data_IF_797336487646
#
_entry.id   IF_797336487646
#
_cell.length_a   1.000
_cell.length_b   1.000
_cell.length_c   1.000
_cell.angle_alpha   90.00
_cell.angle_beta   90.00
_cell.angle_gamma   90.00
#
_symmetry.space_group_name_H-M   'P 1'
#
loop_
_entity.id
_entity.type
_entity.pdbx_description
1 polymer ?
#
# COMPACT_ATOMS: atom_id res chain seq x y z
N UNK A 1 28.83 12.04 -6.78
CA UNK A 1 27.47 11.16 -7.52
C UNK A 1 27.44 11.14 -5.51
N UNK A 2 26.15 11.46 -4.86
CA UNK A 2 25.83 11.50 -3.32
C UNK A 2 25.26 10.05 -3.52
N UNK A 3 26.04 9.20 -2.57
CA UNK A 3 25.13 7.88 -2.29
C UNK A 3 24.39 7.98 -1.35
N UNK A 4 23.74 7.01 -1.91
CA UNK A 4 21.87 6.74 -1.00
C UNK A 4 22.20 5.38 -0.85
N UNK A 5 21.00 4.44 0.69
CA UNK A 5 21.41 3.16 0.73
C UNK A 5 19.72 3.48 0.99
N UNK A 6 19.14 2.76 0.45
CA UNK A 6 17.57 2.20 0.82
C UNK A 6 17.76 1.60 1.74
N UNK A 7 17.06 1.07 3.12
CA UNK A 7 17.52 -0.23 3.94
C UNK A 7 15.85 -1.03 4.38
N UNK A 8 15.75 -1.93 4.23
CA UNK A 8 14.94 -2.83 4.59
C UNK A 8 15.37 -4.24 5.17
N UNK A 9 14.25 -4.36 5.94
CA UNK A 9 14.59 -6.15 6.86
C UNK A 9 13.34 -7.03 6.90
N UNK A 10 12.61 -6.25 5.80
CA UNK A 10 10.89 -7.22 5.93
C UNK A 10 10.67 -7.06 4.47
N UNK A 11 10.88 -5.97 3.73
CA UNK A 11 10.00 -6.02 2.13
C UNK A 11 10.99 -6.64 1.39
N UNK A 12 10.41 -7.04 0.02
CA UNK A 12 10.81 -7.79 -1.03
C UNK A 12 11.77 -7.17 -1.68
N UNK A 13 12.77 -7.91 -2.42
CA UNK A 13 13.68 -7.09 -3.16
C UNK A 13 12.96 -6.20 -4.45
N UNK A 14 12.27 -6.79 -4.87
CA UNK A 14 11.69 -5.35 -5.85
C UNK A 14 10.15 -5.36 -5.52
N UNK A 15 10.04 -4.85 -4.08
CA UNK A 15 8.87 -4.23 -3.78
C UNK A 15 8.10 -3.04 -4.57
N UNK A 16 7.17 -2.58 -4.24
CA UNK A 16 6.83 -1.40 -5.48
C UNK A 16 7.15 -0.25 -4.87
N UNK A 17 7.21 0.25 -4.17
CA UNK A 17 7.24 1.42 -3.21
C UNK A 17 8.84 1.55 -3.83
N UNK A 18 9.88 0.88 -2.81
CA UNK A 18 11.14 1.02 -2.49
C UNK A 18 11.95 0.98 -3.80
N UNK A 19 12.23 -0.67 -4.73
CA UNK A 19 12.54 -0.67 -5.65
C UNK A 19 12.08 -0.04 -6.78
N UNK A 20 10.62 -0.14 -6.96
CA UNK A 20 10.33 0.00 -8.65
C UNK A 20 9.97 1.46 -8.57
N UNK A 21 9.88 2.02 -7.20
CA UNK A 21 9.48 3.57 -7.66
C UNK A 21 10.36 4.40 -6.55
N UNK A 22 10.74 4.69 -5.66
CA UNK A 22 12.01 5.26 -4.90
C UNK A 22 13.42 5.09 -5.70
N UNK A 23 13.68 3.99 -5.19
CA UNK A 23 15.36 3.32 -5.87
C UNK A 23 15.73 3.90 -7.64
N UNK A 24 15.14 3.73 -8.05
CA UNK A 24 14.94 3.93 -9.62
C UNK A 24 15.06 5.28 -9.99
N UNK A 25 14.08 6.01 -9.18
CA UNK A 25 13.49 7.36 -9.58
C UNK A 25 15.02 8.35 -8.69
N UNK A 26 15.64 7.69 -7.87
CA UNK A 26 16.82 8.22 -7.60
C UNK A 26 17.97 7.71 -8.51
N UNK A 27 18.16 6.57 -8.54
CA UNK A 27 18.65 5.87 -9.87
C UNK A 27 19.21 7.05 -11.27
N UNK A 28 18.01 7.01 -11.77
CA UNK A 28 17.49 8.00 -12.83
C UNK A 28 17.55 9.64 -12.54
N UNK A 29 17.58 9.93 -11.59
CA UNK A 29 18.51 11.15 -11.03
C UNK A 29 20.09 11.25 -10.50
N UNK A 30 20.45 10.75 -11.31
CA UNK A 30 22.11 10.74 -11.19
C UNK A 30 22.42 10.17 -9.60
N UNK A 31 21.55 9.73 -8.79
CA UNK A 31 22.71 8.97 -7.07
C UNK A 31 23.06 7.54 -7.34
N UNK A 32 24.20 7.44 -6.82
CA UNK A 32 24.12 6.02 -6.49
C UNK A 32 24.04 5.47 -5.44
N UNK A 33 22.96 4.73 -6.25
CA UNK A 33 21.70 3.64 -5.40
C UNK A 33 21.79 2.50 -4.85
N UNK A 34 21.98 2.04 -3.64
CA UNK A 34 22.35 0.98 -3.33
C UNK A 34 20.73 0.52 -2.48
N UNK A 35 20.50 -0.92 -2.69
CA UNK A 35 19.09 -1.09 -1.72
C UNK A 35 19.63 -2.78 -0.79
N UNK A 36 19.48 -2.42 0.21
CA UNK A 36 19.95 -3.53 1.03
C UNK A 36 18.18 -3.91 1.65
N UNK A 37 18.09 -5.74 1.01
CA UNK A 37 17.64 -6.61 1.52
C UNK A 37 17.80 -7.60 2.48
N UNK A 38 16.78 -8.51 3.04
CA UNK A 38 17.20 -9.57 3.97
C UNK A 38 16.68 -10.95 3.14
N UNK A 39 16.95 -11.47 2.12
CA UNK A 39 15.89 -12.45 1.51
C UNK A 39 16.73 -13.92 1.06
N UNK A 40 18.11 -13.55 1.40
CA UNK A 40 18.46 -14.96 1.33
C UNK A 40 18.88 -15.23 -0.37
N UNK A 41 18.72 -14.27 -1.78
CA UNK A 41 18.87 -14.60 -2.82
C UNK A 41 19.96 -13.85 -3.57
N UNK A 42 21.22 -13.35 -2.69
CA UNK A 42 22.60 -13.04 -2.86
C UNK A 42 22.20 -11.67 -3.31
N UNK A 43 23.57 -10.95 -3.97
CA UNK A 43 23.63 -9.69 -4.24
C UNK A 43 23.35 -9.55 -5.90
N UNK A 44 22.70 -8.53 -6.31
CA UNK A 44 22.54 -8.40 -8.40
C UNK A 44 22.30 -6.69 -8.32
N UNK A 45 22.82 -6.16 -9.49
CA UNK A 45 22.31 -5.14 -9.90
C UNK A 45 21.45 -5.10 -11.11
N UNK A 46 20.19 -4.37 -11.20
CA UNK A 46 19.49 -3.91 -12.01
C UNK A 46 18.78 -2.99 -12.15
N UNK A 47 18.44 -2.36 -13.27
CA UNK A 47 18.09 -1.09 -13.44
C UNK A 47 19.12 0.42 -12.99
N UNK A 48 20.22 0.38 -12.66
CA UNK A 48 21.12 0.97 -12.07
C UNK A 48 21.53 0.75 -10.57
N UNK A 49 20.44 0.17 -10.04
CA UNK A 49 20.36 0.15 -8.35
C UNK A 49 20.97 -1.22 -7.87
N UNK A 50 21.77 -0.91 -7.20
CA UNK A 50 22.98 -2.11 -6.47
C UNK A 50 21.95 -2.59 -5.43
N UNK A 51 21.42 -4.01 -5.18
CA UNK A 51 20.94 -4.68 -4.02
C UNK A 51 21.53 -5.70 -3.53
N UNK A 52 21.89 -5.38 -2.21
CA UNK A 52 22.77 -5.65 -1.59
C UNK A 52 21.86 -6.74 -0.22
N UNK A 53 22.04 -8.42 -0.41
CA UNK A 53 21.43 -8.80 0.28
C UNK A 53 21.98 -9.46 1.85
N UNK A 54 21.55 -9.06 3.04
CA UNK A 54 22.01 -9.05 4.60
C UNK A 54 21.81 -10.63 4.64
N UNK A 55 20.64 -11.43 4.05
CA UNK A 55 20.62 -13.02 4.67
C UNK A 55 19.16 -13.22 4.70
N UNK A 56 18.41 -14.30 4.92
CA UNK A 56 16.59 -14.61 4.95
C UNK A 56 17.60 -15.32 6.35
N UNK A 57 16.52 -14.81 7.73
CA UNK A 57 16.71 -15.52 8.90
C UNK A 57 14.99 -15.59 8.94
N UNK A 58 14.63 -16.46 9.24
CA UNK A 58 12.96 -16.78 9.49
C UNK A 58 12.54 -16.20 11.32
N UNK A 59 11.62 -15.95 10.84
CA UNK A 59 10.63 -15.34 12.31
C UNK A 59 10.79 -13.77 12.69
N UNK A 60 9.68 -13.63 13.37
CA UNK A 60 9.87 -12.22 13.93
C UNK A 60 11.04 -11.67 14.96
N UNK A 61 10.95 -12.79 16.11
CA UNK A 61 12.57 -12.35 16.76
C UNK A 61 13.93 -12.11 16.11
N UNK A 62 13.95 -13.30 14.84
CA UNK A 62 15.66 -13.04 14.11
C UNK A 62 15.55 -11.69 13.43
N UNK A 63 14.12 -11.12 12.80
CA UNK A 63 14.04 -9.87 12.00
C UNK A 63 14.27 -9.18 12.56
N UNK A 64 13.99 -9.01 14.07
CA UNK A 64 14.25 -7.82 14.72
C UNK A 64 15.62 -7.63 15.61
N UNK A 65 16.10 -8.77 15.83
CA UNK A 65 17.88 -8.54 16.78
C UNK A 65 18.87 -9.09 15.77
N UNK A 66 18.52 -10.15 14.68
CA UNK A 66 19.47 -10.92 14.20
C UNK A 66 19.66 -10.20 12.23
N UNK A 67 18.56 -10.03 11.72
CA UNK A 67 18.46 -9.65 10.62
C UNK A 67 18.78 -7.86 10.61
N UNK A 68 18.42 -7.11 11.53
CA UNK A 68 18.72 -5.77 11.85
C UNK A 68 19.98 -5.76 11.71
N UNK A 69 21.01 -6.53 12.80
CA UNK A 69 22.45 -6.40 12.38
C UNK A 69 23.08 -6.66 11.97
N UNK A 70 22.35 -7.89 11.06
CA UNK A 70 23.24 -8.00 9.61
C UNK A 70 22.89 -6.93 8.21
N UNK A 71 21.95 -6.18 8.60
CA UNK A 71 21.54 -5.12 7.66
C UNK A 71 22.15 -4.12 7.97
N UNK A 72 22.48 -3.69 9.42
CA UNK A 72 23.03 -2.73 9.70
C UNK A 72 24.67 -2.69 9.64
N UNK A 73 25.96 -3.89 9.55
CA UNK A 73 26.95 -4.70 8.76
C UNK A 73 26.98 -4.14 7.60
N UNK A 74 26.15 -4.54 6.52
CA UNK A 74 26.07 -4.30 5.09
C UNK A 74 25.84 -2.89 4.88
N UNK A 75 25.08 -2.30 5.66
CA UNK A 75 24.95 -0.02 5.37
C UNK A 75 26.31 0.26 6.07
N UNK A 76 26.98 -0.18 6.71
CA UNK A 76 28.71 0.03 7.28
C UNK A 76 29.31 0.12 6.35
N UNK A 77 29.82 -1.55 5.61
CA UNK A 77 29.94 -1.28 4.43
C UNK A 77 30.00 -0.86 2.98
N UNK A 78 28.55 -0.56 2.63
CA UNK A 78 28.31 0.62 1.80
C UNK A 78 28.94 2.12 2.01
N UNK A 79 28.72 2.36 3.40
CA UNK A 79 29.13 3.28 3.48
C UNK A 79 28.52 4.65 2.66
N UNK A 80 27.14 4.63 2.42
CA UNK A 80 26.61 5.71 2.02
C UNK A 80 26.39 6.95 2.48
N UNK A 81 26.23 8.40 2.04
CA UNK A 81 25.99 9.61 2.67
C UNK A 81 24.65 9.91 2.88
N UNK A 82 23.55 9.08 2.70
CA UNK A 82 22.11 9.60 3.24
C UNK A 82 21.79 7.80 3.18
N UNK A 83 21.18 7.71 4.21
CA UNK A 83 20.17 5.96 4.23
C UNK A 83 19.16 6.34 4.76
N UNK A 84 18.05 5.51 3.72
CA UNK A 84 17.09 5.72 3.75
C UNK A 84 16.12 4.59 4.75
N UNK A 85 15.30 4.62 5.76
CA UNK A 85 14.98 3.06 6.37
C UNK A 85 13.45 2.97 6.00
N UNK A 86 13.23 2.07 6.14
CA UNK A 86 11.50 1.59 6.00
C UNK A 86 10.58 0.81 6.87
N UNK A 87 11.53 0.09 8.19
CA UNK A 87 10.92 -0.65 8.58
C UNK A 87 11.49 0.35 10.16
N UNK A 88 9.89 0.14 11.20
CA UNK A 88 10.68 0.52 12.46
C UNK A 88 11.37 -0.23 13.19
N UNK A 89 11.64 -1.49 12.97
CA UNK A 89 12.75 -2.22 13.82
C UNK A 89 14.14 -1.82 13.31
N UNK A 90 14.15 -0.76 12.19
CA UNK A 90 15.57 -0.31 11.60
C UNK A 90 15.60 1.38 12.43
N UNK A 91 14.82 2.11 13.14
CA UNK A 91 14.94 2.89 14.37
C UNK A 91 16.37 2.97 14.58
N UNK A 92 16.77 1.46 16.35
CA UNK A 92 17.62 1.80 16.36
C UNK A 92 19.05 1.89 15.95
N UNK A 93 18.99 1.47 14.50
CA UNK A 93 20.27 1.41 13.62
C UNK A 93 20.23 3.28 13.01
N UNK A 94 19.62 3.61 12.68
CA UNK A 94 19.54 4.89 12.40
C UNK A 94 20.13 5.88 13.30
N UNK A 95 19.58 6.15 14.53
CA UNK A 95 20.33 6.85 15.43
C UNK A 95 21.74 6.35 15.56
N UNK A 96 22.40 5.54 15.31
CA UNK A 96 24.12 4.76 15.50
C UNK A 96 24.53 5.56 13.91
N UNK A 97 23.80 5.39 12.87
CA UNK A 97 24.41 6.09 11.82
C UNK A 97 24.19 7.38 12.05
N UNK A 98 23.55 7.86 12.46
CA UNK A 98 23.52 9.70 13.05
C UNK A 98 25.18 9.96 13.37
N UNK A 99 25.10 8.82 14.56
CA UNK A 99 25.81 9.22 15.25
C UNK A 99 27.51 9.39 14.73
N UNK A 100 27.25 8.43 13.71
CA UNK A 100 28.71 8.70 12.51
C UNK A 100 28.58 9.62 11.75
N UNK A 101 27.79 10.66 11.35
CA UNK A 101 27.20 11.61 11.12
C UNK A 101 26.85 11.67 9.45
N UNK A 102 26.18 10.37 9.33
CA UNK A 102 25.40 10.14 8.31
C UNK A 102 24.00 11.31 8.78
N UNK A 103 23.51 11.15 7.03
CA UNK A 103 21.82 11.63 6.85
C UNK A 103 21.31 10.21 6.73
N UNK A 104 19.93 10.50 7.19
CA UNK A 104 19.15 9.26 8.34
C UNK A 104 17.61 9.81 8.21
N UNK A 105 17.40 9.30 6.72
CA UNK A 105 15.75 9.61 6.51
C UNK A 105 14.72 8.26 6.96
N UNK A 106 14.08 8.23 7.50
CA UNK A 106 13.07 7.07 8.05
C UNK A 106 11.02 7.72 7.08
N UNK A 107 11.11 6.48 6.19
CA UNK A 107 9.87 5.78 5.58
C UNK A 107 9.02 5.34 6.54
N UNK A 108 8.16 6.13 7.37
CA UNK A 108 7.12 5.30 7.69
C UNK A 108 5.61 5.09 6.47
N UNK A 109 5.44 3.70 6.37
CA UNK A 109 4.83 3.37 5.44
C UNK A 109 2.99 3.47 6.00
N UNK A 110 3.21 2.96 7.28
CA UNK A 110 1.90 3.20 8.19
C UNK A 110 2.11 3.45 9.67
N UNK A 111 0.98 3.80 10.35
CA UNK A 111 1.17 4.06 11.61
C UNK A 111 0.83 3.36 12.52
N UNK A 112 2.22 2.74 13.09
CA UNK A 112 2.59 1.48 13.53
C UNK A 112 1.85 1.73 14.81
N UNK A 113 1.83 2.74 15.73
CA UNK A 113 1.04 3.02 17.05
C UNK A 113 -0.43 2.21 17.00
N UNK A 114 -1.02 2.89 15.43
CA UNK A 114 -2.40 2.64 15.06
C UNK A 114 -2.44 1.48 14.98
N UNK A 115 -1.79 0.45 13.83
CA UNK A 115 -1.54 -1.00 13.88
C UNK A 115 -1.42 -1.66 14.83
N UNK A 116 -0.44 -1.53 16.16
CA UNK A 116 -0.60 -2.53 17.15
C UNK A 116 -2.12 -2.16 17.74
N UNK A 117 -2.93 -1.35 17.67
CA UNK A 117 -4.08 -1.45 18.51
C UNK A 117 -4.96 -2.36 17.43
N UNK A 118 -5.10 -2.32 16.36
CA UNK A 118 -5.79 -3.55 15.63
C UNK A 118 -5.21 -4.58 15.36
N UNK A 119 -4.51 -5.66 16.06
CA UNK A 119 -3.86 -6.83 16.50
C UNK A 119 -4.99 -7.44 17.56
N UNK A 120 -5.37 -8.56 16.81
CA UNK A 120 -6.42 -9.42 17.27
C UNK A 120 -5.92 -10.21 18.29
N UNK A 121 -4.50 -11.07 18.02
CA UNK A 121 -3.69 -11.83 18.46
C UNK A 121 -3.14 -11.09 20.21
N UNK A 122 -3.32 -10.04 20.07
CA UNK A 122 -2.88 -9.20 21.43
C UNK A 122 -4.22 -8.92 22.55
N UNK A 123 -3.29 -9.18 23.56
CA UNK A 123 -4.97 -8.71 24.90
C UNK A 123 -5.10 -7.09 24.88
N UNK A 124 -6.42 -6.63 25.10
CA UNK A 124 -6.19 -5.25 25.18
C UNK A 124 -5.73 -4.36 25.83
N UNK A 125 -5.00 -4.86 26.90
CA UNK A 125 -4.49 -3.69 27.59
C UNK A 125 -3.23 -3.92 27.05
N UNK A 126 -2.55 -4.85 26.95
CA UNK A 126 -1.13 -5.16 26.20
C UNK A 126 -0.88 -4.47 24.98
N UNK A 127 -2.06 -4.17 23.87
CA UNK A 127 -2.10 -3.55 22.77
C UNK A 127 -1.87 -2.03 22.95
N UNK A 128 -2.69 -1.20 24.11
CA UNK A 128 -2.73 -0.08 24.44
C UNK A 128 -1.30 0.35 24.75
N UNK A 129 -0.60 -0.27 26.50
CA UNK A 129 0.27 -0.17 26.62
C UNK A 129 1.48 -0.70 25.55
N UNK A 130 2.15 -1.53 24.50
CA UNK A 130 2.81 -1.25 23.23
C UNK A 130 2.65 -0.40 22.39
N UNK A 131 1.78 -0.18 22.35
CA UNK A 131 0.99 1.15 21.23
C UNK A 131 1.47 2.70 21.89
N UNK A 132 1.35 3.01 22.81
CA UNK A 132 2.10 3.80 24.40
C UNK A 132 3.64 3.91 24.60
N UNK A 133 3.93 3.07 24.36
CA UNK A 133 5.70 2.88 24.68
C UNK A 133 6.59 3.01 23.63
N UNK A 134 5.82 2.47 22.30
CA UNK A 134 6.71 2.76 20.46
C UNK A 134 6.43 3.91 20.33
N UNK A 135 4.85 4.60 20.75
CA UNK A 135 4.94 5.64 19.81
C UNK A 135 5.77 6.98 20.57
N UNK A 136 6.02 6.77 22.24
CA UNK A 136 7.30 7.94 22.51
C UNK A 136 8.57 7.39 21.82
N UNK A 137 8.64 5.73 21.92
CA UNK A 137 10.23 5.65 21.35
C UNK A 137 10.11 6.61 19.90
N UNK A 138 8.95 5.58 19.07
CA UNK A 138 9.16 6.84 17.59
C UNK A 138 9.46 7.64 17.61
N UNK A 139 9.22 8.85 18.52
CA UNK A 139 9.23 9.99 18.78
C UNK A 139 10.41 10.71 19.19
N UNK A 140 10.56 9.69 20.05
CA UNK A 140 12.34 9.88 20.42
C UNK A 140 13.23 9.78 19.77
N UNK A 141 13.01 8.86 18.24
CA UNK A 141 14.09 8.62 17.60
C UNK A 141 13.86 9.16 16.27
N UNK A 142 12.65 9.54 15.41
CA UNK A 142 12.39 10.65 14.90
C UNK A 142 12.22 12.22 14.91
N UNK A 143 12.35 12.57 16.03
CA UNK A 143 13.25 13.88 16.24
C UNK A 143 14.67 14.16 16.17
N UNK A 144 15.07 12.87 15.82
CA UNK A 144 16.63 13.10 15.88
C UNK A 144 17.01 12.54 14.76
N UNK A 145 16.41 12.22 13.73
CA UNK A 145 16.64 11.85 12.56
C UNK A 145 16.50 13.22 11.38
N UNK A 146 16.99 13.32 9.95
CA UNK A 146 17.22 14.26 9.36
C UNK A 146 15.76 14.69 8.54
N UNK A 147 15.26 13.53 8.59
CA UNK A 147 13.70 13.44 7.75
C UNK A 147 13.19 12.03 7.96
N UNK A 148 11.84 12.40 8.12
CA UNK A 148 10.96 11.73 7.26
C UNK A 148 10.01 11.46 6.35
N UNK A 149 9.82 10.74 5.55
CA UNK A 149 8.79 10.44 4.74
C UNK A 149 7.81 9.66 5.13
N UNK A 150 6.51 10.14 4.55
CA UNK A 150 5.32 9.07 5.02
C UNK A 150 4.68 8.93 3.62
N UNK A 151 3.82 7.47 4.18
CA UNK A 151 2.79 7.23 3.01
C UNK A 151 1.31 7.35 2.95
N UNK A 152 1.06 8.52 3.30
CA UNK A 152 0.16 9.73 3.41
C UNK A 152 0.19 10.78 4.11
N UNK A 153 -0.72 12.28 3.91
CA UNK A 153 -0.61 13.16 4.64
C UNK A 153 -0.80 13.00 5.89
N UNK A 154 -2.10 12.38 6.21
CA UNK A 154 -2.32 11.77 7.48
C UNK A 154 -1.42 11.51 8.53
N UNK A 155 -0.34 10.75 8.01
CA UNK A 155 0.66 9.97 9.08
C UNK A 155 1.66 11.27 8.98
N UNK A 156 1.93 11.82 7.67
CA UNK A 156 3.11 12.92 7.60
C UNK A 156 2.55 14.19 8.88
N UNK A 157 0.60 14.61 9.07
CA UNK A 157 0.44 14.98 10.05
C UNK A 157 0.97 15.29 11.23
N UNK A 158 0.76 13.44 12.08
CA UNK A 158 1.39 12.75 12.79
C UNK A 158 2.80 13.22 13.21
N UNK A 159 3.81 13.03 12.08
CA UNK A 159 5.24 13.05 12.23
C UNK A 159 5.84 14.51 12.21
N UNK A 160 5.00 16.26 12.14
CA UNK A 160 4.71 17.09 11.69
C UNK A 160 5.12 17.45 13.16
N UNK A 161 4.69 16.46 13.79
CA UNK A 161 4.67 16.74 15.93
C UNK A 161 6.13 17.12 16.55
N UNK A 162 7.05 15.70 15.40
CA UNK A 162 7.88 15.69 16.20
C UNK A 162 8.95 15.45 15.73
N UNK A 163 9.33 16.15 13.76
CA UNK A 163 10.66 16.29 12.65
C UNK A 163 9.88 17.61 12.15
N UNK A 164 10.94 18.61 12.14
CA UNK A 164 10.25 19.65 11.25
C UNK A 164 10.38 19.59 9.41
N UNK A 165 11.11 18.87 9.31
CA UNK A 165 11.69 17.70 7.92
C UNK A 165 10.65 16.46 7.50
N UNK A 166 9.94 17.07 7.06
CA UNK A 166 8.55 15.76 6.70
C UNK A 166 7.53 16.21 5.70
N UNK A 167 7.76 15.31 5.02
CA UNK A 167 6.84 15.10 3.70
C UNK A 167 5.99 13.65 3.34
N UNK A 168 5.00 13.67 3.13
CA UNK A 168 4.10 12.64 2.31
C UNK A 168 5.04 12.40 0.85
N UNK A 169 5.05 11.11 0.46
CA UNK A 169 5.16 10.60 -1.00
C UNK A 169 4.37 9.43 -0.89
N UNK A 170 3.32 9.49 -1.34
CA UNK A 170 1.93 8.64 -1.52
C UNK A 170 2.20 7.80 -2.59
N UNK A 171 2.09 6.06 -2.19
CA UNK A 171 2.34 4.88 -2.92
C UNK A 171 1.21 5.04 -4.28
N UNK A 172 1.16 6.20 -5.22
CA UNK A 172 0.11 6.31 -6.26
C UNK A 172 0.68 5.50 -7.37
N UNK A 173 -0.35 5.17 -8.84
CA UNK A 173 0.08 4.22 -9.25
C UNK A 173 1.47 4.90 -10.45
N UNK A 174 2.17 3.77 -11.42
CA UNK A 174 2.53 4.76 -12.64
C UNK A 174 2.11 4.51 -13.23
N UNK A 175 1.51 5.49 -13.93
CA UNK A 175 0.84 6.03 -14.96
C UNK A 175 0.92 5.19 -16.56
N UNK A 176 0.16 4.57 -16.83
CA UNK A 176 0.08 3.64 -18.03
C UNK A 176 0.08 2.35 -17.70
N UNK A 177 1.28 1.67 -16.38
CA UNK A 177 1.23 0.25 -15.90
C UNK A 177 -0.40 -0.74 -15.97
N UNK A 178 -1.36 0.67 -15.92
CA UNK A 178 -2.50 -0.70 -15.62
C UNK A 178 -3.70 -0.42 -16.65
N UNK A 179 -3.37 0.52 -17.47
CA UNK A 179 -4.50 0.48 -18.39
C UNK A 179 -4.66 0.08 -19.28
N UNK A 180 -5.85 -0.60 -19.41
CA UNK A 180 -6.48 -1.72 -20.02
C UNK A 180 -7.33 -0.96 -21.41
N UNK A 181 -6.44 -1.37 -22.24
CA UNK A 181 -7.25 -0.83 -23.37
C UNK A 181 -8.84 -1.76 -24.11
N UNK A 182 -9.49 -2.17 -22.70
CA UNK A 182 -10.84 -2.52 -23.17
C UNK A 182 -11.93 -1.69 -23.32
N UNK A 183 -12.45 -1.30 -24.72
CA UNK A 183 -13.74 -0.74 -24.37
C UNK A 183 -14.61 -0.89 -23.87
N UNK A 184 -15.92 0.24 -23.18
CA UNK A 184 -16.31 0.25 -22.25
C UNK A 184 -17.42 -0.94 -22.43
N UNK A 185 -17.92 -1.23 -24.04
CA UNK A 185 -18.82 -1.97 -24.41
C UNK A 185 -18.42 -3.21 -24.73
N UNK A 186 -16.99 -3.55 -24.42
CA UNK A 186 -16.85 -5.28 -24.74
C UNK A 186 -16.64 -5.87 -23.02
N UNK A 187 -17.07 -4.82 -21.83
CA UNK A 187 -16.72 -5.21 -20.72
C UNK A 187 -17.74 -6.19 -19.93
N UNK A 188 -17.38 -6.93 -19.12
CA UNK A 188 -18.20 -8.14 -18.80
C UNK A 188 -18.86 -7.84 -17.57
N UNK A 189 -19.76 -8.13 -17.05
CA UNK A 189 -20.94 -7.97 -15.83
C UNK A 189 -19.94 -8.47 -14.74
N UNK A 190 -18.25 -8.42 -14.48
CA UNK A 190 -17.46 -8.74 -13.29
C UNK A 190 -17.49 -7.26 -12.97
N UNK A 191 -17.14 -7.26 -11.48
CA UNK A 191 -16.48 -6.39 -10.05
C UNK A 191 -15.43 -7.21 -9.96
N UNK A 192 -14.11 -6.51 -9.54
CA UNK A 192 -12.94 -7.50 -9.06
C UNK A 192 -12.71 -6.61 -7.46
N UNK A 193 -12.21 -7.44 -6.59
CA UNK A 193 -11.46 -7.35 -5.69
C UNK A 193 -10.08 -7.98 -5.83
N UNK A 194 -8.74 -6.77 -5.95
CA UNK A 194 -7.64 -6.56 -6.12
C UNK A 194 -6.33 -6.81 -4.74
N UNK A 195 -5.76 -7.92 -4.31
CA UNK A 195 -4.54 -7.96 -3.36
C UNK A 195 -5.23 -8.62 -2.32
N UNK A 196 -4.07 -8.56 -0.87
CA UNK A 196 -4.55 -9.40 0.03
C UNK A 196 -5.80 -10.13 0.64
N UNK A 197 -6.57 -10.59 0.80
CA UNK A 197 -7.77 -11.10 1.44
C UNK A 197 -7.92 -11.30 3.05
N UNK A 198 -8.32 -10.34 3.51
CA UNK A 198 -8.60 -10.41 5.11
C UNK A 198 -9.98 -10.55 5.41
N UNK A 199 -10.68 -10.74 6.60
CA UNK A 199 -11.95 -10.51 7.58
C UNK A 199 -11.88 -9.22 7.64
N UNK A 200 -11.14 -8.41 8.08
CA UNK A 200 -11.01 -6.97 8.04
C UNK A 200 -11.17 -5.87 7.47
N UNK A 201 -11.00 -6.42 5.79
CA UNK A 201 -10.87 -5.97 4.38
C UNK A 201 -12.10 -6.23 4.01
N UNK A 202 -13.40 -6.89 4.20
CA UNK A 202 -14.51 -6.56 4.29
C UNK A 202 -14.87 -7.79 2.90
N UNK A 203 -14.18 -9.06 3.17
CA UNK A 203 -14.55 -10.08 2.30
C UNK A 203 -15.82 -10.72 2.38
N UNK A 204 -16.07 -11.31 3.65
CA UNK A 204 -17.52 -11.74 3.80
C UNK A 204 -18.27 -11.17 3.64
N UNK A 205 -18.57 -9.52 4.22
CA UNK A 205 -19.83 -8.96 3.60
C UNK A 205 -19.71 -8.62 2.03
N UNK A 206 -18.76 -8.27 1.37
CA UNK A 206 -18.88 -8.72 -0.39
C UNK A 206 -19.42 -9.90 -0.96
N UNK A 207 -18.71 -11.17 -0.21
CA UNK A 207 -19.38 -12.47 -0.63
C UNK A 207 -20.66 -12.71 -0.98
N UNK A 208 -21.28 -12.10 0.64
CA UNK A 208 -22.90 -11.84 1.23
C UNK A 208 -23.32 -11.35 0.21
N UNK A 209 -23.09 -10.10 0.27
CA UNK A 209 -23.46 -9.52 -0.91
C UNK A 209 -23.79 -9.74 -2.24
N UNK A 210 -23.07 -10.72 -3.28
CA UNK A 210 -23.17 -11.30 -4.12
C UNK A 210 -24.65 -12.24 -4.44
N UNK A 211 -25.11 -12.67 -3.32
CA UNK A 211 -26.37 -13.18 -3.23
C UNK A 211 -27.65 -12.22 -3.13
N UNK A 212 -26.77 -11.17 -3.07
CA UNK A 212 -27.91 -9.96 -2.54
C UNK A 212 -28.35 -9.01 -4.18
N UNK A 213 -27.63 -9.18 -4.82
CA UNK A 213 -27.50 -8.55 -6.36
C UNK A 213 -28.87 -9.16 -6.94
N UNK A 214 -29.41 -8.28 -7.89
CA UNK A 214 -29.89 -8.84 -8.95
C UNK A 214 -29.97 -8.83 -10.27
N UNK A 215 -28.94 -8.25 -10.92
CA UNK A 215 -27.77 -8.57 -11.63
C UNK A 215 -27.25 -9.42 -11.67
N UNK A 216 -27.03 -10.30 -13.06
CA UNK A 216 -26.31 -11.68 -13.25
C UNK A 216 -24.43 -10.31 -13.00
N UNK A 217 -23.99 -10.98 -11.93
CA UNK A 217 -22.76 -10.42 -11.78
C UNK A 217 -21.79 -11.65 -11.38
N UNK A 218 -20.28 -11.76 -11.74
CA UNK A 218 -19.21 -12.47 -11.28
C UNK A 218 -18.23 -11.86 -10.25
N UNK A 219 -17.51 -11.98 -9.73
CA UNK A 219 -16.86 -11.18 -8.73
C UNK A 219 -15.29 -12.24 -9.19
N UNK A 220 -14.40 -11.06 -9.61
CA UNK A 220 -12.86 -11.86 -9.55
C UNK A 220 -12.25 -11.39 -8.38
N UNK A 221 -11.80 -12.30 -7.57
CA UNK A 221 -11.33 -12.40 -6.77
C UNK A 221 -9.57 -12.80 -6.44
N UNK A 222 -9.07 -11.95 -6.66
CA UNK A 222 -7.51 -12.15 -6.71
C UNK A 222 -6.66 -11.60 -5.53
N UNK A 223 -6.04 -12.51 -5.14
CA UNK A 223 -5.09 -12.37 -4.06
C UNK A 223 -4.87 -13.84 -3.30
N UNK A 224 -4.54 -13.45 -2.10
CA UNK A 224 -4.33 -14.77 -1.18
C UNK A 224 -4.83 -14.96 -0.26
N UNK A 225 -5.60 -15.28 0.60
CA UNK A 225 -6.22 -15.27 1.99
C UNK A 225 -5.02 -15.41 3.08
N UNK A 226 -5.27 -14.09 4.24
CA UNK A 226 -4.44 -14.28 5.47
C UNK A 226 -4.54 -14.95 6.04
N UNK A 227 -6.24 -15.47 6.47
CA UNK A 227 -6.60 -16.70 7.43
C UNK A 227 -7.84 -17.66 6.72
N UNK A 228 -6.92 -18.81 7.08
CA UNK A 228 -7.32 -19.95 6.68
C UNK A 228 -9.14 -20.39 6.92
N UNK A 229 -9.20 -19.80 8.22
CA UNK A 229 -10.80 -19.94 8.67
C UNK A 229 -11.79 -18.81 7.77
N UNK A 230 -11.38 -16.85 7.96
CA UNK A 230 -11.84 -16.92 6.95
C UNK A 230 -12.46 -17.20 5.37
N UNK A 231 -11.12 -18.05 4.69
CA UNK A 231 -11.30 -19.05 3.53
C UNK A 231 -12.15 -19.79 3.71
N UNK A 232 -12.04 -20.71 4.66
CA UNK A 232 -13.33 -21.85 4.53
C UNK A 232 -14.55 -21.52 5.15
N UNK A 233 -14.94 -20.07 5.99
CA UNK A 233 -16.25 -19.55 6.41
C UNK A 233 -16.72 -18.87 5.02
N UNK A 234 -16.14 -18.22 3.87
CA UNK A 234 -16.43 -17.35 2.83
C UNK A 234 -16.78 -18.26 1.88
N UNK A 235 -15.94 -19.80 1.71
CA UNK A 235 -16.42 -20.09 0.81
C UNK A 235 -17.85 -21.03 0.94
N UNK A 236 -18.53 -21.23 2.12
CA UNK A 236 -19.67 -21.90 2.77
C UNK A 236 -20.90 -20.68 2.04
N UNK A 237 -20.60 -19.63 1.68
CA UNK A 237 -21.72 -18.93 1.84
C UNK A 237 -22.26 -18.80 0.37
N UNK A 238 -23.76 -18.48 0.14
CA UNK A 238 -24.08 -18.86 -1.12
C UNK A 238 -23.14 -17.90 -2.42
N UNK A 239 -23.40 -16.59 -1.69
CA UNK A 239 -22.40 -15.77 -2.46
C UNK A 239 -21.37 -16.72 -3.46
N UNK A 240 -20.89 -17.73 -3.08
CA UNK A 240 -19.64 -17.60 -3.38
C UNK A 240 -19.62 -18.73 -4.31
N UNK A 241 -21.04 -19.14 -4.95
CA UNK A 241 -21.00 -19.59 -6.48
C UNK A 241 -20.74 -18.51 -7.73
N UNK A 242 -21.03 -17.34 -7.44
CA UNK A 242 -20.71 -16.28 -8.31
C UNK A 242 -18.99 -15.46 -8.05
N UNK A 243 -18.34 -16.83 -7.31
CA UNK A 243 -17.15 -16.41 -7.72
C UNK A 243 -15.72 -16.47 -8.21
N UNK A 244 -15.17 -16.19 -8.87
CA UNK A 244 -14.08 -16.49 -9.63
C UNK A 244 -12.90 -16.48 -8.68
N UNK A 245 -12.32 -17.40 -8.25
CA UNK A 245 -11.32 -17.53 -7.41
C UNK A 245 -10.24 -17.22 -8.20
N UNK A 246 -8.95 -16.19 -8.43
CA UNK A 246 -7.76 -16.63 -9.51
C UNK A 246 -6.63 -16.51 -8.37
N UNK A 247 -6.45 -16.45 -7.45
CA UNK A 247 -5.36 -16.69 -6.20
C UNK A 247 -4.39 -15.24 -6.69
N UNK A 248 -3.16 -15.89 -6.36
CA UNK A 248 -2.20 -14.75 -6.49
C UNK A 248 -1.59 -14.30 -8.38
N UNK A 249 -2.08 -12.97 -8.77
CA UNK A 249 -2.10 -13.15 -9.96
C UNK A 249 -0.52 -12.17 -10.34
N UNK A 250 0.18 -11.70 -11.42
CA UNK A 250 1.44 -11.07 -11.74
C UNK A 250 0.48 -9.57 -12.35
N UNK A 251 1.05 -8.72 -12.93
CA UNK A 251 0.79 -6.91 -12.93
C UNK A 251 -0.23 -7.07 -14.28
N UNK A 252 0.55 -7.81 -14.79
CA UNK A 252 -0.14 -8.28 -16.36
C UNK A 252 -1.45 -8.53 -16.45
N UNK A 253 -1.51 -9.59 -15.92
CA UNK A 253 -2.76 -10.04 -15.42
C UNK A 253 -3.69 -9.73 -14.70
N UNK A 254 -3.10 -8.82 -13.72
CA UNK A 254 -4.29 -7.86 -12.97
C UNK A 254 -5.15 -7.00 -14.11
N UNK A 255 -3.79 -6.82 -14.80
CA UNK A 255 -4.73 -5.79 -16.03
C UNK A 255 -5.47 -5.97 -16.75
N UNK A 256 -5.58 -7.07 -17.03
CA UNK A 256 -6.54 -8.03 -18.03
C UNK A 256 -7.83 -8.20 -16.76
N UNK A 257 -8.23 -8.45 -15.96
CA UNK A 257 -8.86 -8.81 -15.09
C UNK A 257 -9.85 -7.03 -14.72
N UNK A 258 -8.44 -6.27 -14.31
CA UNK A 258 -9.04 -4.37 -14.43
C UNK A 258 -10.15 -4.40 -15.74
N UNK A 259 -9.54 -4.74 -16.66
CA UNK A 259 -9.99 -4.24 -17.97
C UNK A 259 -11.16 -5.08 -18.23
N UNK A 260 -11.75 -6.00 -17.80
CA UNK A 260 -12.96 -6.86 -18.24
C UNK A 260 -13.75 -6.19 -17.41
N UNK A 261 -13.44 -5.85 -15.64
CA UNK A 261 -14.15 -5.48 -15.34
C UNK A 261 -14.98 -4.03 -14.81
N UNK A 262 -16.33 -3.63 -14.37
CA UNK A 262 -16.88 -3.16 -14.18
C UNK A 262 -16.58 -1.77 -13.34
N UNK A 263 -16.04 -2.22 -12.50
CA UNK A 263 -16.34 -2.16 -10.84
C UNK A 263 -15.19 -2.47 -9.80
N UNK A 264 -13.94 -1.99 -9.41
CA UNK A 264 -13.21 -2.67 -8.35
C UNK A 264 -13.91 -2.17 -6.96
N UNK A 265 -13.48 -2.87 -5.64
CA UNK A 265 -14.47 -3.12 -4.69
C UNK A 265 -13.34 -2.50 -3.44
N UNK A 266 -13.14 -1.96 -2.65
CA UNK A 266 -12.61 -1.51 -1.79
C UNK A 266 -13.20 -1.31 0.21
N UNK A 267 -13.98 -2.25 0.24
CA UNK A 267 -15.07 -2.56 1.15
C UNK A 267 -14.00 -2.78 2.76
N UNK A 268 -12.77 -2.08 3.12
CA UNK A 268 -12.64 -2.78 4.36
C UNK A 268 -13.56 -2.15 6.12
N UNK A 269 -12.73 -2.62 6.82
CA UNK A 269 -13.73 -2.60 7.81
C UNK A 269 -13.61 -1.18 8.36
N UNK A 270 -13.68 -0.26 9.60
CA UNK A 270 -14.05 0.71 10.02
C UNK A 270 -12.21 0.72 11.68
N UNK A 271 -11.59 -0.24 11.38
CA UNK A 271 -10.63 -0.02 12.12
C UNK A 271 -9.65 1.69 12.28
N UNK A 272 -8.91 1.54 12.96
CA UNK A 272 -8.52 2.84 13.45
C UNK A 272 -6.87 3.57 12.72
N UNK A 273 -6.73 2.22 11.85
CA UNK A 273 -5.66 2.04 10.49
C UNK A 273 -6.41 2.16 9.33
N UNK A 274 -7.55 2.04 9.02
CA UNK A 274 -8.02 1.61 7.98
C UNK A 274 -8.99 3.17 7.46
N UNK A 275 -9.30 4.02 8.16
CA UNK A 275 -10.52 5.08 8.10
C UNK A 275 -9.26 6.05 7.43
N UNK A 276 -8.53 6.31 8.01
CA UNK A 276 -7.11 7.48 7.56
C UNK A 276 -6.10 6.82 6.49
N UNK A 277 -6.45 5.06 5.84
CA UNK A 277 -5.48 4.98 4.93
C UNK A 277 -5.73 5.67 3.77
N UNK A 278 -4.92 4.97 2.72
CA UNK A 278 -4.95 5.11 1.30
C UNK A 278 -4.42 3.92 0.60
N UNK A 279 -5.67 3.35 0.69
CA UNK A 279 -4.86 1.96 -0.34
C UNK A 279 -4.66 1.91 -2.02
N UNK A 280 -3.58 1.51 -2.07
CA UNK A 280 -3.01 1.25 -3.46
C UNK A 280 -4.19 1.02 -4.44
N UNK A 281 -4.94 -0.06 -4.23
CA UNK A 281 -6.32 -0.57 -5.15
C UNK A 281 -6.96 0.23 -5.58
N UNK A 282 -6.99 1.44 -4.88
CA UNK A 282 -8.43 2.42 -4.77
C UNK A 282 -7.74 2.83 -6.23
N UNK A 283 -6.67 3.25 -5.91
CA UNK A 283 -6.31 4.33 -7.13
C UNK A 283 -5.83 3.65 -8.64
N UNK A 284 -5.20 2.19 -8.50
CA UNK A 284 -5.17 1.04 -9.47
C UNK A 284 -6.28 1.08 -10.33
N UNK A 285 -8.01 0.76 -9.52
CA UNK A 285 -8.96 1.15 -10.36
C UNK A 285 -9.38 2.19 -10.92
N UNK A 286 -9.31 3.20 -10.37
CA UNK A 286 -9.01 4.85 -11.23
C UNK A 286 -8.15 4.66 -12.47
N UNK A 287 -6.86 4.44 -12.16
CA UNK A 287 -5.91 3.84 -13.00
C UNK A 287 -6.51 3.23 -14.69
N UNK A 288 -6.88 2.15 -13.84
CA UNK A 288 -7.61 1.38 -15.15
C UNK A 288 -9.02 2.16 -15.51
N UNK A 289 -9.43 3.55 -15.18
CA UNK A 289 -10.31 3.69 -15.96
C UNK A 289 -12.24 2.91 -15.20
N UNK A 290 -12.02 2.35 -14.58
CA UNK A 290 -13.18 1.56 -13.66
C UNK A 290 -13.67 2.43 -12.38
N UNK A 291 -15.18 2.16 -12.04
CA UNK A 291 -14.95 3.16 -10.67
C UNK A 291 -14.83 2.18 -9.30
N UNK A 292 -14.42 3.21 -8.37
CA UNK A 292 -14.74 2.38 -7.47
C UNK A 292 -15.61 2.39 -6.46
N UNK A 293 -16.03 1.06 -5.69
CA UNK A 293 -16.79 0.71 -4.24
C UNK A 293 -16.53 0.42 -2.94
N UNK A 294 -16.18 1.86 -2.48
CA UNK A 294 -15.30 2.23 -1.83
C UNK A 294 -16.09 2.34 -0.27
N UNK A 295 -15.60 1.85 1.16
CA UNK A 295 -15.93 2.29 2.12
C UNK A 295 -15.90 3.36 2.72
N UNK A 296 -17.52 3.78 2.97
CA UNK A 296 -18.02 5.09 3.71
C UNK A 296 -17.18 5.75 4.69
N UNK A 297 -15.64 6.23 4.49
CA UNK A 297 -14.86 6.65 5.17
C UNK A 297 -14.73 7.91 4.64
N UNK A 298 -14.66 8.96 5.96
CA UNK A 298 -14.57 11.08 5.55
C UNK A 298 -13.90 11.19 4.31
N UNK A 299 -12.29 10.78 4.32
CA UNK A 299 -11.17 10.55 3.54
C UNK A 299 -11.51 9.94 2.26
N UNK A 300 -12.14 8.66 2.42
CA UNK A 300 -11.99 8.33 1.16
C UNK A 300 -13.31 8.47 0.12
N UNK A 301 -14.71 8.91 1.24
CA UNK A 301 -15.57 9.61 0.72
C UNK A 301 -15.04 10.83 -0.42
N UNK A 302 -14.43 11.99 0.07
CA UNK A 302 -13.71 13.09 -0.68
C UNK A 302 -12.78 12.75 -1.44
N UNK A 303 -11.84 12.02 -1.67
CA UNK A 303 -11.25 11.23 -2.84
C UNK A 303 -12.40 10.56 -3.81
N UNK A 304 -13.33 9.85 -3.47
CA UNK A 304 -13.82 9.58 -4.51
C UNK A 304 -15.36 10.10 -4.88
N UNK A 305 -16.20 10.59 -4.16
CA UNK A 305 -17.27 11.77 -4.28
C UNK A 305 -16.26 12.74 -5.45
N UNK A 306 -15.57 12.95 -4.34
CA UNK A 306 -14.67 14.82 -4.53
C UNK A 306 -14.21 14.39 -6.47
N UNK A 307 -13.71 13.11 -6.89
CA UNK A 307 -13.14 13.24 -8.09
C UNK A 307 -14.26 12.36 -8.76
N UNK A 308 -15.66 12.07 -8.33
CA UNK A 308 -17.03 11.54 -9.27
C UNK A 308 -16.17 10.24 -9.88
N UNK A 309 -15.77 9.89 -9.38
CA UNK A 309 -14.89 7.91 -9.63
C UNK A 309 -15.37 7.45 -9.06
N UNK A 310 -16.58 7.22 -8.44
CA UNK A 310 -17.25 5.65 -8.04
C UNK A 310 -18.30 6.19 -6.97
N UNK A 311 -18.91 4.89 -5.98
CA UNK A 311 -19.99 5.08 -4.80
C UNK A 311 -19.01 4.69 -3.51
N UNK A 312 -19.73 5.74 -2.63
CA UNK A 312 -19.16 5.12 -0.96
C UNK A 312 -20.77 4.14 -0.28
N UNK A 313 -20.04 3.05 0.07
CA UNK A 313 -21.27 2.14 0.83
C UNK A 313 -20.55 2.15 2.09
N UNK A 314 -21.53 1.32 3.16
CA UNK A 314 -21.26 1.13 4.31
C UNK A 314 -20.73 -0.72 4.25
N UNK A 315 -19.34 -0.60 4.59
CA UNK A 315 -18.68 -1.88 4.47
C UNK A 315 -19.22 -2.83 5.43
N UNK A 316 -19.69 -2.63 6.24
CA UNK A 316 -20.34 -4.22 7.21
C UNK A 316 -21.95 -4.10 6.73
N UNK A 317 -22.32 -3.37 5.93
CA UNK A 317 -23.81 -3.66 5.23
C UNK A 317 -23.52 -4.31 3.81
N UNK A 318 -24.09 -5.77 4.21
CA UNK A 318 -23.61 -6.68 2.07
C UNK A 318 -24.75 -5.76 1.60
N UNK A 319 -26.21 -5.53 1.90
CA UNK A 319 -27.16 -4.76 1.16
C UNK A 319 -26.44 -3.89 0.88
N UNK A 320 -26.00 -2.56 0.82
CA UNK A 320 -25.52 -1.43 0.74
C UNK A 320 -24.46 -1.72 -0.38
N UNK A 321 -23.15 -3.12 -0.46
CA UNK A 321 -22.41 -3.45 -1.29
C UNK A 321 -22.93 -3.76 -2.35
N UNK A 322 -23.99 -4.43 -2.32
CA UNK A 322 -25.13 -5.56 -3.36
C UNK A 322 -25.81 -3.83 -4.19
N UNK A 323 -26.23 -3.40 -3.54
CA UNK A 323 -26.75 -1.85 -4.05
C UNK A 323 -25.80 -1.11 -5.25
N UNK A 324 -24.71 -0.87 -4.24
CA UNK A 324 -23.84 -0.18 -5.25
C UNK A 324 -23.19 -0.62 -6.26
N UNK A 325 -22.79 -2.62 -6.41
CA UNK A 325 -22.93 -2.91 -7.61
C UNK A 325 -24.10 -3.05 -8.79
N UNK A 326 -25.01 -2.90 -8.03
CA UNK A 326 -26.51 -3.39 -9.10
C UNK A 326 -26.03 -1.77 -9.74
N UNK A 327 -26.39 -0.71 -8.58
CA UNK A 327 -26.23 0.69 -9.08
C UNK A 327 -24.94 0.99 -10.47
N UNK A 328 -24.28 0.19 -10.79
CA UNK A 328 -22.96 0.33 -11.56
C UNK A 328 -23.51 -0.31 -12.40
N UNK A 329 -23.65 -1.61 -12.25
CA UNK A 329 -24.03 -2.51 -13.53
C UNK A 329 -25.03 -1.70 -15.11
N UNK A 330 -26.14 -1.16 -13.67
CA UNK A 330 -27.56 -0.97 -14.58
C UNK A 330 -27.22 0.12 -15.02
N UNK A 331 -26.53 1.18 -14.59
CA UNK A 331 -26.16 2.03 -15.66
C UNK A 331 -24.66 2.57 -15.75
N UNK A 332 -24.62 1.69 -17.09
CA UNK A 332 -23.12 1.88 -17.36
C UNK A 332 -22.45 2.62 -18.36
N UNK A 333 -23.53 3.94 -18.62
CA UNK A 333 -22.92 5.01 -18.88
C UNK A 333 -22.30 6.13 -17.74
N UNK A 334 -22.71 5.89 -16.81
CA UNK A 334 -22.56 6.94 -15.99
C UNK A 334 -21.28 5.72 -15.00
N UNK A 335 -21.39 4.38 -14.89
CA UNK A 335 -20.20 4.10 -14.64
C UNK A 335 -19.10 4.07 -15.73
N UNK A 336 -19.10 4.27 -16.84
CA UNK A 336 -18.01 4.44 -17.83
C UNK A 336 -17.46 5.99 -17.57
N UNK A 337 -18.21 7.08 -17.05
CA UNK A 337 -18.16 8.88 -16.85
C UNK A 337 -17.49 8.59 -15.19
N UNK A 338 -17.70 8.15 -14.76
CA UNK A 338 -17.13 7.80 -13.07
C UNK A 338 -15.68 7.14 -13.43
N UNK A 339 -15.28 5.93 -14.21
CA UNK A 339 -13.94 5.31 -14.46
C UNK A 339 -13.34 6.10 -15.36
N UNK A 340 -13.75 7.41 -16.09
CA UNK A 340 -13.18 8.77 -16.95
C UNK A 340 -12.71 9.38 -16.02
N UNK A 341 -13.34 9.86 -15.34
CA UNK A 341 -12.82 10.92 -14.47
C UNK A 341 -11.92 10.35 -13.02
N UNK A 342 -12.04 9.00 -12.54
CA UNK A 342 -11.25 8.30 -11.80
C UNK A 342 -9.28 8.31 -12.43
N UNK A 343 -9.99 7.72 -13.57
CA UNK A 343 -8.54 8.13 -14.89
C UNK A 343 -7.98 9.16 -14.79
N UNK A 344 -9.12 10.39 -15.09
CA UNK A 344 -8.23 11.64 -15.45
C UNK A 344 -7.57 12.56 -14.01
N UNK A 345 -7.92 11.68 -13.03
CA UNK A 345 -7.91 11.94 -11.69
C UNK A 345 -6.01 11.90 -11.30
N UNK A 346 -6.13 10.36 -11.74
CA UNK A 346 -4.92 10.06 -11.49
C UNK A 346 -3.65 10.05 -12.61
N UNK A 347 -4.53 10.59 -13.99
CA UNK A 347 -3.20 11.10 -14.60
C UNK A 347 -2.69 12.26 -14.09
N UNK A 348 -3.69 13.39 -13.34
CA UNK A 348 -3.35 14.93 -12.83
C UNK A 348 -3.14 14.74 -11.77
N UNK A 349 -3.21 14.00 -11.29
CA UNK A 349 -2.84 13.96 -9.83
C UNK A 349 -2.35 13.04 -8.61
N UNK A 350 -2.54 11.70 -8.80
CA UNK A 350 -2.65 10.55 -7.41
C UNK A 350 -1.90 9.63 -8.78
N UNK A 351 -0.48 10.11 -9.29
CA UNK A 351 0.58 9.42 -9.83
C UNK A 351 1.44 9.58 -9.15
N UNK A 352 2.76 8.37 -9.49
CA UNK A 352 3.92 8.72 -9.62
C UNK A 352 4.74 9.89 -9.61
N UNK A 353 4.55 10.09 -10.84
CA UNK A 353 5.48 11.00 -11.57
C UNK A 353 5.32 12.44 -11.04
N UNK A 354 4.06 12.60 -10.03
CA UNK A 354 3.83 14.16 -9.49
C UNK A 354 4.47 13.43 -7.91
N UNK A 355 4.18 12.20 -7.21
CA UNK A 355 5.21 12.08 -6.42
C UNK A 355 6.64 12.04 -6.39
N UNK A 356 7.41 11.56 -7.67
CA UNK A 356 8.42 11.38 -7.47
C UNK A 356 9.69 12.92 -7.90
N UNK A 357 8.55 13.96 -8.14
CA UNK A 357 9.21 15.12 -8.25
C UNK A 357 9.62 15.53 -6.57
N UNK A 358 8.20 15.28 -5.78
CA UNK A 358 8.34 15.77 -4.26
C UNK A 358 9.36 14.71 -3.45
N UNK A 359 9.97 13.47 -3.96
CA UNK A 359 10.86 12.91 -3.44
C UNK A 359 12.09 13.72 -4.09
N UNK A 360 12.61 14.04 -5.39
CA UNK A 360 13.61 15.09 -5.49
C UNK A 360 13.79 15.53 -4.71
N UNK A 361 13.10 16.70 -5.01
CA UNK A 361 13.07 18.05 -4.27
C UNK A 361 13.27 17.96 -2.77
N UNK A 362 12.96 16.80 -2.36
CA UNK A 362 13.44 16.59 -0.82
C UNK A 362 14.88 15.72 -0.57
N UNK A 363 14.90 15.16 -1.28
CA UNK A 363 16.57 14.68 -1.57
C UNK A 363 17.66 15.74 -1.93
N UNK A 364 17.07 17.01 -1.96
CA UNK A 364 18.24 17.91 -2.42
C UNK A 364 17.80 19.24 -1.81
N UNK A 365 17.46 18.66 -0.22
CA UNK A 365 17.81 19.46 1.25
C UNK A 365 18.75 19.21 1.60
N UNK A 366 19.26 17.41 0.86
CA UNK A 366 20.47 17.12 2.32
C UNK A 366 21.93 17.30 1.20
#
# INVERSE_FOLDING_TARGET
MLKVAHVTSAHPRYDIRIFRKECRTLAEHGYDVSLIVADGKGDECIEAVRIVDAGLLPGRLNRIFRTTRNVFKKALDINADIYHLHDPELLPIGLKLKRQGKIVIFDSHEDVPRQLLSKPYLHPVFRRLISGVFSIYERYVCSKLDGVVTATPFIRDKFLTMNSVVLDINNYPMIGELDAEVPWENKQHEVCYVGGIASIRGISEVIKSLSLIKSAVRLNLVGEFSESEVETEVKKLAGWTSVNACGQLGRSEVREVLGRSVAGLVTFHPLPNHIDAQPNKMFEYMSSGIPVIASNFPLWRDLIEGSDCGVCVDPLNPQAVADGIDYLINNPERAKQMGRNGQQAVYTRYNWDVESKKLIEFYEKF
#
